data_IF_326082788881
#
_entry.id   IF_326082788881
#
_cell.length_a   1.000
_cell.length_b   1.000
_cell.length_c   1.000
_cell.angle_alpha   90.00
_cell.angle_beta   90.00
_cell.angle_gamma   90.00
#
_symmetry.space_group_name_H-M   'P 1'
#
loop_
_entity.id
_entity.type
_entity.pdbx_description
1 polymer ?
#
# COMPACT_ATOMS: atom_id res chain seq x y z
N UNK A 1 -5.88 -7.65 -15.66
CA UNK A 1 -7.07 -7.63 -14.81
C UNK A 1 -6.91 -7.82 -12.95
N UNK A 2 -7.60 -7.58 -12.65
CA UNK A 2 -7.94 -6.77 -11.27
C UNK A 2 -6.91 -8.48 -10.15
N UNK A 3 -7.35 -9.28 -10.81
CA UNK A 3 -6.53 -10.93 -9.85
C UNK A 3 -5.07 -10.51 -9.76
N UNK A 4 -4.39 -10.24 -11.25
CA UNK A 4 -2.92 -10.01 -11.70
C UNK A 4 -2.29 -8.86 -10.27
N UNK A 5 -2.87 -8.04 -10.10
CA UNK A 5 -2.59 -6.95 -9.16
C UNK A 5 -2.63 -7.47 -7.71
N UNK A 6 -3.45 -8.15 -7.29
CA UNK A 6 -3.73 -8.64 -5.95
C UNK A 6 -2.66 -9.62 -5.62
N UNK A 7 -2.79 -10.22 -6.64
CA UNK A 7 -1.16 -11.45 -6.24
C UNK A 7 -0.05 -10.69 -6.51
N UNK A 8 -0.01 -10.08 -7.30
CA UNK A 8 1.80 -9.29 -7.00
C UNK A 8 1.50 -8.39 -5.81
N UNK A 9 0.50 -7.99 -5.64
CA UNK A 9 0.67 -7.18 -3.98
C UNK A 9 1.14 -8.64 -2.84
N UNK A 10 0.13 -9.42 -2.75
CA UNK A 10 0.22 -10.49 -1.92
C UNK A 10 2.19 -11.06 -1.88
N UNK A 11 2.19 -11.31 -3.48
CA UNK A 11 3.69 -11.87 -2.87
C UNK A 11 4.83 -10.63 -2.82
N UNK A 12 4.42 -9.60 -2.40
CA UNK A 12 5.48 -8.49 -2.68
C UNK A 12 5.43 -8.69 -1.06
N UNK A 13 4.28 -7.92 -0.30
CA UNK A 13 3.70 -8.27 1.01
C UNK A 13 4.49 -9.81 1.73
N UNK A 14 4.46 -10.52 1.11
CA UNK A 14 5.28 -12.11 1.79
C UNK A 14 6.88 -11.85 1.50
N UNK A 15 7.85 -11.33 0.66
CA UNK A 15 8.68 -11.04 0.74
C UNK A 15 9.12 -10.25 1.91
N UNK A 16 8.46 -8.60 1.62
CA UNK A 16 8.84 -7.89 2.74
C UNK A 16 8.58 -8.72 4.08
N UNK A 17 7.61 -9.26 4.69
CA UNK A 17 7.58 -9.81 6.13
C UNK A 17 8.49 -10.90 6.31
N UNK A 18 9.11 -11.18 5.07
CA UNK A 18 10.41 -12.08 6.14
C UNK A 18 12.19 -11.68 6.44
N UNK A 19 11.87 -10.46 5.68
CA UNK A 19 12.84 -9.46 5.93
C UNK A 19 12.73 -8.50 6.67
N UNK A 20 13.03 -8.68 7.97
CA UNK A 20 12.62 -7.55 8.84
C UNK A 20 13.42 -5.64 8.70
N UNK A 21 14.66 -5.98 7.77
CA UNK A 21 15.57 -4.81 7.68
C UNK A 21 15.05 -4.37 6.16
N UNK A 22 13.89 -4.45 6.03
CA UNK A 22 13.38 -3.45 4.53
C UNK A 22 12.11 -2.84 5.03
N UNK A 23 12.44 -1.67 4.83
CA UNK A 23 11.82 -0.22 4.82
C UNK A 23 10.95 -0.37 3.34
N UNK A 24 9.55 -0.31 3.22
CA UNK A 24 9.14 0.50 2.36
C UNK A 24 8.34 1.75 2.25
N UNK A 25 9.15 2.49 1.32
CA UNK A 25 8.69 3.92 1.26
C UNK A 25 8.03 4.10 -0.15
N UNK A 26 6.97 5.14 0.01
CA UNK A 26 5.79 4.82 -0.33
C UNK A 26 5.46 6.63 -0.84
N UNK A 27 5.95 7.55 -1.95
CA UNK A 27 5.60 8.53 -1.75
C UNK A 27 4.39 8.39 -2.75
N UNK A 28 3.46 9.61 -1.91
CA UNK A 28 2.23 9.72 -2.37
C UNK A 28 1.35 9.17 -1.56
N UNK A 29 1.71 8.58 -0.26
CA UNK A 29 1.10 7.33 0.53
C UNK A 29 -0.50 7.76 0.45
N UNK A 30 -0.93 9.31 0.02
CA UNK A 30 -2.38 9.24 0.08
C UNK A 30 -2.98 8.54 -1.10
N UNK A 31 -2.06 8.25 -2.61
CA UNK A 31 -2.76 7.60 -3.55
C UNK A 31 -3.47 6.11 -3.11
N UNK A 32 -2.69 5.59 -2.33
CA UNK A 32 -2.70 4.05 -1.80
C UNK A 32 -4.22 3.85 -1.18
N UNK A 33 -4.58 5.29 -0.21
CA UNK A 33 -5.91 5.78 0.03
C UNK A 33 -7.16 6.57 -0.92
N UNK A 34 -6.80 6.89 -1.43
CA UNK A 34 -7.88 7.89 -2.44
C UNK A 34 -8.13 7.45 -3.65
N UNK A 35 -6.92 6.18 -4.18
CA UNK A 35 -7.29 5.91 -5.59
C UNK A 35 -9.03 5.54 -5.46
N UNK A 36 -9.75 5.24 -4.64
CA UNK A 36 -11.35 4.61 -4.60
C UNK A 36 -12.10 6.05 -4.63
N UNK A 37 -11.51 7.57 -4.82
CA UNK A 37 -12.63 8.25 -4.27
C UNK A 37 -12.22 9.32 -6.11
N UNK A 38 -11.33 9.14 -6.79
CA UNK A 38 -11.58 10.17 -8.11
C UNK A 38 -11.25 9.20 -9.01
N UNK A 39 -12.37 8.86 -10.04
CA UNK A 39 -12.51 8.83 -11.73
C UNK A 39 -10.91 8.15 -12.38
N UNK A 40 -11.28 7.08 -12.71
CA UNK A 40 -10.84 6.70 -13.58
C UNK A 40 -9.53 5.73 -14.18
N UNK A 41 -9.20 4.60 -13.09
CA UNK A 41 -8.51 3.20 -13.69
C UNK A 41 -9.32 2.23 -12.63
N UNK A 42 -9.76 1.16 -13.13
CA UNK A 42 -10.21 0.19 -12.44
C UNK A 42 -8.87 -0.98 -11.87
N UNK A 43 -8.34 -0.25 -11.29
CA UNK A 43 -6.72 -0.93 -10.22
C UNK A 43 -6.38 -1.05 -9.49
N UNK A 44 -6.86 0.43 -9.21
CA UNK A 44 -5.93 0.84 -7.58
C UNK A 44 -6.63 0.84 -6.50
N UNK A 45 -8.20 -0.13 -6.46
CA UNK A 45 -8.89 -0.34 -4.89
C UNK A 45 -8.11 -1.52 -4.86
N UNK A 46 -7.39 -1.47 -3.43
CA UNK A 46 -7.39 -2.02 -2.39
C UNK A 46 -6.16 -2.48 -1.67
N UNK A 47 -5.10 -1.72 -2.59
CA UNK A 47 -3.58 -1.54 -1.69
C UNK A 47 -3.75 -1.34 -0.44
N UNK A 48 -4.48 -0.61 0.11
CA UNK A 48 -4.06 0.13 1.26
C UNK A 48 -4.74 -0.94 2.58
N UNK A 49 -6.07 -1.32 2.00
CA UNK A 49 -6.78 -2.93 2.76
C UNK A 49 -5.60 -4.05 3.03
N UNK A 50 -4.77 -4.50 2.00
CA UNK A 50 -3.97 -5.50 1.98
C UNK A 50 -2.81 -5.26 3.21
N UNK A 51 -2.33 -3.31 3.19
CA UNK A 51 -1.22 -3.10 4.04
C UNK A 51 -1.60 -3.09 5.41
N UNK A 52 -2.89 -2.55 5.70
CA UNK A 52 -2.96 -1.92 7.00
C UNK A 52 -3.17 -2.95 8.11
N UNK A 53 -3.50 -4.67 7.70
CA UNK A 53 -3.01 -5.51 9.06
C UNK A 53 -1.77 -6.12 8.64
N UNK A 54 -0.80 -6.18 8.12
CA UNK A 54 0.62 -6.50 8.40
C UNK A 54 1.57 -4.97 9.41
N UNK A 55 0.82 -3.74 8.64
CA UNK A 55 1.45 -2.47 9.18
C UNK A 55 0.89 -2.38 10.56
N UNK A 56 -0.15 -2.79 11.24
CA UNK A 56 -0.74 -3.09 12.46
C UNK A 56 -0.05 -4.18 13.43
N UNK A 57 0.16 -5.07 12.93
CA UNK A 57 0.86 -6.43 13.69
C UNK A 57 2.77 -6.05 13.34
N UNK A 58 3.04 -4.92 13.05
CA UNK A 58 4.13 -4.20 13.06
C UNK A 58 5.35 -5.63 12.06
N UNK A 59 4.67 -6.55 11.38
CA UNK A 59 5.30 -7.19 10.48
C UNK A 59 5.71 -6.73 9.21
N UNK A 60 6.02 -5.19 8.92
CA UNK A 60 6.35 -4.83 8.08
C UNK A 60 6.70 -3.30 8.85
N UNK A 61 7.89 -2.21 7.94
CA UNK A 61 8.00 -1.23 8.53
C UNK A 61 7.93 0.15 7.25
N UNK A 62 7.06 1.00 7.08
CA UNK A 62 7.25 1.82 5.99
C UNK A 62 7.20 3.57 6.35
N UNK A 63 7.36 3.55 5.00
CA UNK A 63 7.47 5.46 5.27
C UNK A 63 6.91 6.04 4.22
N UNK A 64 6.12 6.85 4.71
CA UNK A 64 4.88 7.55 3.38
C UNK A 64 5.60 9.02 3.73
N UNK A 65 5.45 9.72 1.98
CA UNK A 65 5.24 11.07 2.13
C UNK A 65 3.98 11.64 1.50
N UNK A 66 3.70 12.68 2.10
CA UNK A 66 2.36 13.36 1.40
C UNK A 66 2.47 14.59 1.78
N UNK A 67 1.91 15.67 0.90
CA UNK A 67 1.40 17.06 1.12
C UNK A 67 0.58 16.95 2.66
N UNK A 68 0.68 18.45 3.14
CA UNK A 68 -0.14 18.79 4.21
C UNK A 68 -2.11 18.54 3.95
N UNK A 69 -2.17 19.00 2.44
CA UNK A 69 -3.09 18.92 1.90
C UNK A 69 -3.83 17.68 1.66
N UNK A 70 -3.31 16.84 2.04
CA UNK A 70 -3.81 15.31 1.24
C UNK A 70 -3.50 14.45 2.28
N UNK A 71 -3.04 15.08 3.53
CA UNK A 71 -3.19 14.53 5.29
C UNK A 71 -4.51 14.89 5.99
N UNK A 72 -5.54 14.29 5.59
CA UNK A 72 -6.72 14.76 5.88
C UNK A 72 -7.41 13.59 6.24
#
# INVERSE_FOLDING_TARGET
VRGQFEERMKTLLAEIKKNPDIILFIDEIHTLIGAGATGGSGGSLDAANMLKPALARGEIQCIGASTMDEYR
#
